data_IF_245059107895
#
_entry.id   IF_245059107895
#
_cell.length_a   1.000
_cell.length_b   1.000
_cell.length_c   1.000
_cell.angle_alpha   90.00
_cell.angle_beta   90.00
_cell.angle_gamma   90.00
#
_symmetry.space_group_name_H-M   'P 1'
#
loop_
_entity.id
_entity.type
_entity.pdbx_description
1 polymer ?
#
# COMPACT_ATOMS: atom_id res chain seq x y z
N UNK A 1 16.63 -9.89 -3.13
CA UNK A 1 17.76 -9.57 -2.64
C UNK A 1 17.66 -8.49 -1.55
N UNK A 2 17.86 -7.98 -0.50
CA UNK A 2 17.63 -7.13 0.34
C UNK A 2 19.39 -6.32 0.24
N UNK A 3 19.99 -7.02 -0.37
CA UNK A 3 21.31 -6.50 -0.40
C UNK A 3 21.48 -4.93 -0.27
N UNK A 4 20.47 -4.12 -1.34
CA UNK A 4 20.21 -2.60 -1.22
C UNK A 4 20.01 -1.86 -0.15
N UNK A 5 19.27 -2.61 0.71
CA UNK A 5 18.56 -1.93 1.95
C UNK A 5 19.45 -1.57 3.24
N UNK A 6 20.74 -1.19 2.78
CA UNK A 6 21.69 -0.82 3.50
C UNK A 6 21.20 -0.05 4.82
N UNK A 7 22.23 0.70 5.79
CA UNK A 7 22.23 1.32 6.94
C UNK A 7 21.98 2.74 6.26
N UNK A 8 22.50 3.16 5.26
CA UNK A 8 22.26 4.35 4.63
C UNK A 8 20.89 4.28 3.88
N UNK A 9 20.01 3.39 3.27
CA UNK A 9 19.14 3.58 3.10
C UNK A 9 17.85 3.60 3.69
N UNK A 10 18.04 3.00 4.68
CA UNK A 10 16.97 3.17 6.26
C UNK A 10 17.09 4.82 7.04
N UNK A 11 18.73 5.25 6.91
CA UNK A 11 18.55 6.70 6.94
C UNK A 11 17.61 7.95 6.19
N UNK A 12 18.35 7.45 4.59
CA UNK A 12 17.16 8.14 3.50
C UNK A 12 15.73 8.27 4.24
N UNK A 13 15.19 6.75 3.95
CA UNK A 13 13.96 6.38 3.98
C UNK A 13 13.26 7.28 5.41
N UNK A 14 13.87 7.25 6.06
CA UNK A 14 13.93 8.14 7.48
C UNK A 14 13.24 9.37 7.62
N UNK A 15 14.58 9.70 6.70
CA UNK A 15 14.76 11.53 5.90
C UNK A 15 14.50 12.09 5.30
N UNK A 16 14.37 11.80 3.75
CA UNK A 16 13.63 12.19 3.25
C UNK A 16 12.52 12.24 2.74
N UNK A 17 11.70 13.05 2.02
CA UNK A 17 10.23 12.98 1.95
C UNK A 17 9.91 11.27 1.25
N UNK A 18 8.56 10.92 1.73
CA UNK A 18 8.77 9.34 1.30
C UNK A 18 7.32 10.08 0.07
N UNK A 19 7.98 9.52 -1.16
CA UNK A 19 7.24 10.07 -2.80
C UNK A 19 6.69 9.11 -2.86
N UNK A 20 5.48 8.54 -2.00
CA UNK A 20 4.35 7.62 -2.35
C UNK A 20 3.70 7.24 -3.86
N UNK A 21 3.24 8.92 -4.16
CA UNK A 21 2.72 9.42 -5.15
C UNK A 21 3.28 8.87 -6.48
N UNK A 22 4.55 9.27 -6.95
CA UNK A 22 5.48 8.85 -7.54
C UNK A 22 5.82 7.22 -7.66
N UNK A 23 5.61 6.62 -6.75
CA UNK A 23 5.73 5.46 -6.46
C UNK A 23 4.34 4.29 -7.16
N UNK A 24 3.45 5.16 -6.86
CA UNK A 24 2.00 4.29 -7.15
C UNK A 24 1.47 4.86 -8.64
N UNK A 25 2.00 6.11 -9.00
CA UNK A 25 1.90 6.58 -10.67
C UNK A 25 2.61 5.40 -11.45
N UNK A 26 4.05 5.15 -11.26
CA UNK A 26 4.86 4.63 -11.89
C UNK A 26 4.38 3.07 -11.95
N UNK A 27 4.03 2.62 -10.95
CA UNK A 27 3.72 1.34 -11.08
C UNK A 27 2.12 1.08 -11.77
N UNK A 28 0.88 2.27 -11.47
CA UNK A 28 -0.06 2.26 -12.27
C UNK A 28 0.06 2.37 -14.36
N UNK A 29 1.46 3.07 -14.68
CA UNK A 29 2.09 3.63 -16.02
C UNK A 29 2.40 1.88 -16.51
N UNK A 30 3.04 0.58 -15.38
CA UNK A 30 3.03 -0.69 -16.00
C UNK A 30 2.07 -1.23 -15.95
N UNK A 31 0.71 -0.72 -15.52
CA UNK A 31 -0.27 -1.57 -15.94
C UNK A 31 -0.62 -2.22 -14.87
N UNK A 32 -0.77 -2.29 -13.90
CA UNK A 32 -1.12 -2.02 -12.39
C UNK A 32 -2.30 -1.35 -11.75
N UNK A 33 -3.51 -2.44 -12.53
CA UNK A 33 -4.78 -1.53 -12.06
C UNK A 33 -5.44 -2.03 -10.43
N UNK A 34 -4.59 -2.32 -9.64
CA UNK A 34 -5.57 -2.62 -8.41
C UNK A 34 -4.01 -2.54 -7.16
N UNK A 35 -4.45 -1.85 -6.24
CA UNK A 35 -3.48 -1.47 -4.98
C UNK A 35 -3.75 -2.43 -3.84
N UNK A 36 -3.23 -2.79 -3.11
CA UNK A 36 -3.88 -3.32 -1.64
C UNK A 36 -3.35 -2.91 -0.66
N UNK A 37 -3.53 -2.07 0.34
CA UNK A 37 -2.89 -1.64 1.27
C UNK A 37 -2.98 -2.42 2.79
N UNK A 38 -1.88 -3.34 2.71
CA UNK A 38 -1.70 -4.16 4.23
C UNK A 38 -1.37 -3.56 5.31
N UNK A 39 -3.05 -3.18 5.86
CA UNK A 39 -2.31 -2.85 7.32
C UNK A 39 -3.79 -2.78 8.43
N UNK A 40 -3.56 -2.68 9.62
CA UNK A 40 -4.60 -2.64 10.73
C UNK A 40 -6.16 -1.95 10.41
N UNK A 41 -5.28 -0.83 9.54
CA UNK A 41 -6.62 0.22 8.84
C UNK A 41 -6.44 0.87 7.85
N UNK A 42 -6.85 1.14 7.04
CA UNK A 42 -6.54 1.69 5.13
C UNK A 42 -5.97 3.43 5.86
N UNK A 43 -5.11 3.73 5.60
CA UNK A 43 -5.07 5.17 5.35
C UNK A 43 -3.63 5.59 4.71
N UNK A 44 -3.36 5.24 3.78
CA UNK A 44 -2.74 5.10 2.06
C UNK A 44 -4.48 5.12 0.88
N UNK A 45 -4.91 4.30 0.73
CA UNK A 45 -6.31 3.79 0.03
C UNK A 45 -6.60 5.30 -1.17
N UNK A 46 -6.86 6.50 0.09
CA UNK A 46 -7.69 7.30 -0.34
C UNK A 46 -6.36 8.37 -1.38
N UNK A 47 -5.11 8.21 -0.91
CA UNK A 47 -4.08 8.38 -1.82
C UNK A 47 -3.78 8.39 -3.03
N UNK A 48 -4.25 6.91 -3.52
CA UNK A 48 -4.06 6.75 -4.61
C UNK A 48 -5.48 7.01 -5.55
N UNK A 49 -5.19 7.48 -6.84
CA UNK A 49 -5.90 8.14 -7.73
C UNK A 49 -5.67 7.36 -9.01
N UNK A 50 -7.21 7.31 -9.81
CA UNK A 50 -6.95 6.36 -11.18
C UNK A 50 -6.90 4.97 -10.99
N UNK A 51 -6.92 4.30 -10.24
CA UNK A 51 -6.63 2.75 -10.05
C UNK A 51 -7.57 2.92 -8.67
N UNK A 52 -8.39 1.06 -9.04
CA UNK A 52 -8.59 0.89 -7.46
C UNK A 52 -7.69 0.58 -6.54
N UNK A 53 -7.92 0.81 -5.21
CA UNK A 53 -7.27 0.22 -4.23
C UNK A 53 -8.22 -0.31 -3.22
N UNK A 54 -7.50 -1.37 -2.05
CA UNK A 54 -8.52 -1.70 -1.34
C UNK A 54 -7.58 -2.21 0.21
N UNK A 55 -8.15 -1.95 1.22
CA UNK A 55 -7.25 -2.26 2.29
C UNK A 55 -7.89 -3.57 3.08
N UNK A 56 -7.03 -4.07 3.98
CA UNK A 56 -6.80 -5.13 4.42
C UNK A 56 -7.70 -5.61 5.49
N UNK A 57 -7.29 -4.57 6.36
CA UNK A 57 -8.27 -4.74 7.95
C UNK A 57 -9.08 -3.15 8.43
N UNK A 58 -9.73 -3.41 8.89
CA UNK A 58 -10.04 -2.03 9.69
C UNK A 58 -9.84 -1.86 11.26
N UNK A 59 -9.72 -0.55 11.86
CA UNK A 59 -10.02 -0.16 13.40
C UNK A 59 -11.10 -1.10 13.57
N UNK A 60 -10.88 -1.50 14.74
CA UNK A 60 -11.77 -2.25 16.21
C UNK A 60 -12.70 -3.47 14.93
N UNK A 61 -12.06 -4.37 13.74
CA UNK A 61 -12.87 -4.83 13.03
C UNK A 61 -11.69 -5.48 12.30
N UNK A 62 -10.97 -6.88 12.99
CA UNK A 62 -9.84 -7.68 12.63
C UNK A 62 -10.51 -9.15 12.52
N UNK A 63 -9.72 -9.56 11.91
CA UNK A 63 -9.46 -11.13 11.67
C UNK A 63 -9.66 -11.74 10.26
N UNK A 64 -10.53 -13.01 10.35
CA UNK A 64 -10.34 -13.52 8.94
C UNK A 64 -11.85 -12.86 7.70
N UNK A 65 -12.96 -12.83 8.68
CA UNK A 65 -14.29 -12.37 8.17
C UNK A 65 -13.77 -11.23 7.34
N UNK A 66 -13.15 -10.10 8.30
CA UNK A 66 -12.80 -9.01 7.46
C UNK A 66 -11.60 -9.06 6.08
N UNK A 67 -11.28 -9.66 6.83
CA UNK A 67 -9.55 -10.16 5.75
C UNK A 67 -10.32 -10.33 4.18
N UNK A 68 -11.06 -11.66 4.34
CA UNK A 68 -12.00 -12.14 3.47
C UNK A 68 -12.65 -10.90 2.35
N UNK A 69 -13.70 -10.43 3.29
CA UNK A 69 -14.32 -9.24 2.50
C UNK A 69 -13.99 -8.35 1.86
N UNK A 70 -12.54 -8.18 2.67
CA UNK A 70 -12.09 -7.25 1.72
C UNK A 70 -11.07 -7.96 0.47
N UNK A 71 -11.07 -9.24 0.92
CA UNK A 71 -10.71 -10.25 -0.90
C UNK A 71 -11.51 -9.63 -1.95
N UNK A 72 -12.57 -10.42 -1.28
CA UNK A 72 -13.84 -9.87 -2.17
C UNK A 72 -14.61 -8.38 -2.48
N UNK A 73 -14.18 -7.28 -2.08
CA UNK A 73 -14.02 -5.87 -2.60
C UNK A 73 -12.78 -5.88 -3.69
N UNK A 74 -11.62 -6.91 -4.15
CA UNK A 74 -11.14 -6.65 -4.91
C UNK A 74 -10.88 -7.23 -6.27
N UNK A 75 -11.96 -7.63 -6.47
CA UNK A 75 -12.69 -8.59 -7.69
C UNK A 75 -14.27 -7.93 -8.16
#
# INVERSE_FOLDING_TARGET
DTSIMDAAYWHRNLRQTVEFETATSALADQGFGLFVEVSPHPVLTFAIQDVAAVGTLRRDDGGWARFLTSAGEAF
#
